data_IF_617346790904
#
_entry.id   IF_617346790904
#
_cell.length_a   1.000
_cell.length_b   1.000
_cell.length_c   1.000
_cell.angle_alpha   90.00
_cell.angle_beta   90.00
_cell.angle_gamma   90.00
#
_symmetry.space_group_name_H-M   'P 1'
#
loop_
_entity.id
_entity.type
_entity.pdbx_description
1 polymer ?
#
# COMPACT_ATOMS: atom_id res chain seq x y z
N UNK A 1 -11.75 -0.13 -15.71
CA UNK A 1 -11.21 1.12 -14.80
C UNK A 1 -9.95 1.41 -14.99
N UNK A 2 -9.01 2.52 -14.98
CA UNK A 2 -8.07 2.64 -14.68
C UNK A 2 -7.49 2.82 -13.29
N UNK A 3 -6.94 2.15 -12.52
CA UNK A 3 -6.37 1.88 -11.44
C UNK A 3 -5.61 3.30 -11.37
N UNK A 4 -6.25 4.67 -10.48
CA UNK A 4 -5.95 6.31 -10.82
C UNK A 4 -4.35 5.88 -9.87
N UNK A 5 -3.25 6.07 -10.35
CA UNK A 5 -2.50 6.43 -9.91
C UNK A 5 -2.58 7.78 -8.48
N UNK A 6 -2.11 7.49 -7.58
CA UNK A 6 -2.80 8.72 -6.10
C UNK A 6 -1.82 9.35 -6.45
N UNK A 7 -2.66 10.32 -7.21
CA UNK A 7 -2.11 12.17 -7.36
C UNK A 7 -1.56 13.11 -6.02
N UNK A 8 -2.69 12.71 -5.09
CA UNK A 8 -2.34 13.39 -3.99
C UNK A 8 -1.82 12.69 -2.81
N UNK A 9 -1.10 13.27 -1.92
CA UNK A 9 -0.52 13.13 -0.71
C UNK A 9 -2.20 12.25 0.32
N UNK A 10 -2.69 12.65 -0.06
CA UNK A 10 -4.41 12.01 1.29
C UNK A 10 -4.46 10.82 0.15
N UNK A 11 -4.43 10.50 -0.98
CA UNK A 11 -4.92 9.04 -1.76
C UNK A 11 -3.98 8.17 -1.12
N UNK A 12 -1.82 8.60 -1.43
CA UNK A 12 -1.16 7.71 -1.56
C UNK A 12 -1.57 7.43 0.12
N UNK A 13 -2.21 8.24 1.28
CA UNK A 13 -2.06 7.68 2.42
C UNK A 13 -3.29 6.64 2.53
N UNK A 14 -4.54 6.93 1.86
CA UNK A 14 -5.59 6.38 1.87
C UNK A 14 -5.25 4.43 1.38
N UNK A 15 -4.42 5.09 -0.09
CA UNK A 15 -3.65 3.46 -0.57
C UNK A 15 -3.33 2.91 0.16
N UNK A 16 -2.12 3.03 0.85
CA UNK A 16 -1.63 2.28 1.82
C UNK A 16 -2.37 2.02 3.26
N UNK A 17 -3.39 2.82 3.52
CA UNK A 17 -4.50 1.75 4.91
C UNK A 17 -4.96 0.94 4.18
N UNK A 18 -5.56 0.84 2.42
CA UNK A 18 -6.14 -0.14 2.20
C UNK A 18 -4.98 -1.05 1.79
N UNK A 19 -3.96 -1.09 1.33
CA UNK A 19 -2.66 -2.17 0.94
C UNK A 19 -2.12 -2.76 2.30
N UNK A 20 -2.51 -2.09 3.47
CA UNK A 20 -1.72 -2.70 4.58
C UNK A 20 -2.71 -3.43 5.52
N UNK A 21 -4.02 -2.97 5.18
CA UNK A 21 -5.34 -4.14 5.51
C UNK A 21 -5.51 -5.08 4.81
N UNK A 22 -4.86 -5.17 3.49
CA UNK A 22 -5.24 -6.55 2.32
C UNK A 22 -3.98 -7.07 2.74
N UNK A 23 -2.91 -6.76 3.04
CA UNK A 23 -1.48 -7.11 3.59
C UNK A 23 -1.79 -7.95 4.56
N UNK A 24 -2.60 -7.54 5.98
CA UNK A 24 -3.00 -8.09 6.54
C UNK A 24 -4.11 -9.52 6.86
N UNK A 25 -4.91 -9.26 6.25
CA UNK A 25 -5.91 -10.00 5.95
C UNK A 25 -5.16 -11.38 4.92
N UNK A 26 -4.13 -11.10 3.84
CA UNK A 26 -3.32 -12.18 2.99
C UNK A 26 -2.29 -12.95 4.59
N UNK A 27 -1.82 -12.23 5.08
CA UNK A 27 -1.49 -12.96 6.52
C UNK A 27 -2.17 -13.63 7.07
N UNK A 28 -3.58 -13.34 7.37
CA UNK A 28 -4.42 -14.24 7.99
C UNK A 28 -4.79 -15.75 7.56
N UNK A 29 -5.08 -15.20 6.03
CA UNK A 29 -5.83 -16.39 5.20
C UNK A 29 -3.70 -17.10 4.99
N UNK A 30 -2.87 -16.69 5.49
CA UNK A 30 -1.42 -17.74 4.87
C UNK A 30 -1.15 -17.43 3.92
N UNK A 31 -1.50 -16.46 3.10
CA UNK A 31 -0.95 -16.04 1.68
C UNK A 31 0.17 -14.66 2.04
N UNK A 32 1.27 -15.27 2.75
CA UNK A 32 2.29 -14.56 3.12
C UNK A 32 3.10 -13.75 1.97
N UNK A 33 3.20 -14.68 0.74
CA UNK A 33 3.90 -14.00 -0.65
C UNK A 33 2.57 -12.50 -0.62
N UNK A 34 1.52 -12.73 -1.06
CA UNK A 34 0.78 -11.88 -1.41
C UNK A 34 0.87 -10.40 -0.18
N UNK A 35 0.97 -11.03 1.21
CA UNK A 35 1.41 -10.02 2.38
C UNK A 35 2.98 -9.30 2.20
N UNK A 36 3.88 -9.53 1.49
CA UNK A 36 4.95 -9.55 1.32
C UNK A 36 5.25 -8.53 0.71
N UNK A 37 4.17 -9.05 -1.35
CA UNK A 37 4.21 -7.69 -2.05
C UNK A 37 3.21 -7.01 -1.73
N UNK A 38 2.00 -6.69 -1.02
CA UNK A 38 1.62 -5.78 -0.59
C UNK A 38 2.34 -4.49 0.63
N UNK A 39 3.42 -5.25 1.41
CA UNK A 39 3.87 -4.40 2.57
C UNK A 39 4.99 -3.61 1.41
N UNK A 40 5.61 -4.58 0.71
CA UNK A 40 6.67 -3.65 -0.42
C UNK A 40 6.05 -2.95 -1.08
N UNK A 41 4.91 -2.64 -1.30
CA UNK A 41 4.08 -1.69 -2.05
C UNK A 41 3.75 -0.42 -1.09
N UNK A 42 3.38 -0.89 -0.11
CA UNK A 42 3.23 0.30 1.25
C UNK A 42 4.33 0.98 1.50
N UNK A 43 5.58 0.64 1.29
CA UNK A 43 6.89 1.00 1.79
C UNK A 43 7.24 1.88 0.47
N UNK A 44 6.91 1.43 -0.70
CA UNK A 44 7.29 2.32 -1.79
C UNK A 44 6.23 3.62 -1.54
N UNK A 45 5.09 3.51 -1.65
CA UNK A 45 4.22 4.64 -1.02
C UNK A 45 4.90 5.62 0.11
N UNK A 46 5.04 4.92 1.40
CA UNK A 46 6.16 6.00 2.30
C UNK A 46 7.07 6.45 1.87
N UNK A 47 7.91 5.81 1.22
CA UNK A 47 8.97 6.54 0.91
C UNK A 47 8.45 7.65 -0.22
N UNK A 48 7.92 7.68 -1.44
CA UNK A 48 7.06 8.82 -1.95
C UNK A 48 6.82 10.03 -1.18
N UNK A 49 5.91 9.56 -0.16
CA UNK A 49 5.45 10.20 0.89
C UNK A 49 6.45 11.08 1.84
N UNK A 50 7.62 10.74 1.99
CA UNK A 50 9.09 11.20 2.69
C UNK A 50 9.37 12.59 2.03
N UNK A 51 9.67 11.90 0.35
CA UNK A 51 10.38 12.53 -0.12
C UNK A 51 9.40 13.63 -0.60
N UNK A 52 8.43 13.87 -0.53
CA UNK A 52 7.46 15.01 -0.26
C UNK A 52 7.44 16.10 0.48
N UNK A 53 7.87 17.22 0.59
CA UNK A 53 8.16 18.06 1.88
C UNK A 53 6.84 18.63 2.23
#
# INVERSE_FOLDING_TARGET
MSIREPQSINDIRTAIRELSTRAELARREGRSADAAELDQRVTHYREELGARP
#
